data_IF_794955001939
#
_entry.id   IF_794955001939
#
_cell.length_a   1.000
_cell.length_b   1.000
_cell.length_c   1.000
_cell.angle_alpha   90.00
_cell.angle_beta   90.00
_cell.angle_gamma   90.00
#
_symmetry.space_group_name_H-M   'P 1'
#
loop_
_entity.id
_entity.type
_entity.pdbx_description
1 polymer ?
#
# COMPACT_ATOMS: atom_id res chain seq x y z
N UNK A 1 5.66 17.11 2.95
CA UNK A 1 4.90 16.70 1.47
C UNK A 1 2.90 16.69 2.29
N UNK A 2 2.31 18.16 1.64
CA UNK A 2 1.29 18.08 2.36
C UNK A 2 0.25 17.28 1.55
N UNK A 3 -0.95 16.46 1.89
CA UNK A 3 -1.06 16.24 1.32
C UNK A 3 -2.90 16.52 1.56
N UNK A 4 -3.65 17.14 0.57
CA UNK A 4 -5.31 17.45 0.91
C UNK A 4 -6.13 17.49 0.37
N UNK A 5 -7.57 16.60 1.02
CA UNK A 5 -8.92 16.43 0.21
C UNK A 5 -10.10 16.79 0.72
N UNK A 6 -11.00 17.65 0.43
CA UNK A 6 -12.36 17.70 1.25
C UNK A 6 -12.13 18.24 3.03
N UNK A 7 -11.05 18.80 3.25
CA UNK A 7 -10.99 19.67 3.94
C UNK A 7 -10.19 18.39 5.03
N UNK A 8 -9.52 17.33 4.57
CA UNK A 8 -8.95 16.29 5.09
C UNK A 8 -7.41 16.73 4.95
N UNK A 9 -6.36 17.19 6.36
CA UNK A 9 -4.97 16.92 5.52
C UNK A 9 -3.86 16.37 6.30
N UNK A 10 -3.21 15.69 5.23
CA UNK A 10 -2.59 14.75 6.20
C UNK A 10 -0.68 14.84 5.71
N UNK A 11 -0.09 15.58 6.27
CA UNK A 11 1.16 15.82 6.19
C UNK A 11 2.05 14.05 6.45
N UNK A 12 2.14 14.06 5.23
CA UNK A 12 2.95 12.19 5.21
C UNK A 12 4.23 11.58 5.60
N UNK A 13 5.03 13.33 5.86
CA UNK A 13 6.80 12.98 6.00
C UNK A 13 6.92 13.93 6.82
N UNK A 14 6.36 14.65 7.49
CA UNK A 14 6.61 15.77 8.65
C UNK A 14 7.19 14.83 10.09
N UNK A 15 6.53 13.74 10.20
CA UNK A 15 6.74 13.17 11.09
C UNK A 15 7.84 11.95 10.74
N UNK A 16 8.55 11.61 10.03
CA UNK A 16 9.90 10.70 8.71
C UNK A 16 10.76 11.35 9.51
N UNK A 17 11.36 10.66 10.65
CA UNK A 17 12.81 10.90 11.02
C UNK A 17 13.74 11.14 9.70
N UNK A 18 14.65 12.07 9.83
CA UNK A 18 15.67 12.21 8.84
C UNK A 18 16.92 10.78 8.83
N UNK A 19 16.72 10.67 10.24
CA UNK A 19 17.81 9.74 10.75
C UNK A 19 17.46 7.99 9.91
N UNK A 20 16.30 7.94 9.19
CA UNK A 20 15.46 6.78 8.87
C UNK A 20 15.88 6.26 7.48
N UNK A 21 17.36 5.77 7.38
CA UNK A 21 18.21 5.29 6.09
C UNK A 21 17.36 4.28 5.71
N UNK A 22 16.67 3.12 5.91
CA UNK A 22 16.30 1.82 5.58
C UNK A 22 14.52 2.01 5.70
N UNK A 23 14.22 2.06 4.50
CA UNK A 23 12.31 1.63 5.21
C UNK A 23 12.10 0.49 4.42
N UNK A 24 10.70 -0.42 5.35
CA UNK A 24 10.17 -1.38 4.57
C UNK A 24 8.62 -1.01 4.01
N UNK A 25 8.06 -0.96 2.99
CA UNK A 25 7.07 -0.85 2.11
C UNK A 25 6.75 -2.28 2.08
N UNK A 26 5.31 -2.34 3.04
CA UNK A 26 4.23 -3.65 2.46
C UNK A 26 3.52 -3.27 1.16
N UNK A 27 3.61 -4.14 -0.25
CA UNK A 27 3.24 -3.48 -1.12
C UNK A 27 2.04 -4.89 -1.55
N UNK A 28 0.64 -4.91 -1.49
CA UNK A 28 -0.29 -6.00 -1.68
C UNK A 28 -0.41 -5.97 -2.93
N UNK A 29 0.05 -5.13 -3.84
CA UNK A 29 -0.13 -4.89 -5.30
C UNK A 29 -1.40 -4.19 -5.50
N UNK A 30 -2.39 -3.87 -4.23
CA UNK A 30 -3.46 -2.70 -4.53
C UNK A 30 -2.80 -0.80 -4.48
N UNK A 31 -3.95 -0.26 -4.59
CA UNK A 31 -3.57 1.15 -5.09
C UNK A 31 -3.14 1.86 -3.49
N UNK A 32 -3.22 1.27 -2.77
CA UNK A 32 -2.89 2.41 -1.17
C UNK A 32 -1.42 1.93 -0.84
N UNK A 33 -0.91 0.83 -0.84
CA UNK A 33 0.21 0.38 -1.08
C UNK A 33 1.10 0.90 -2.19
N UNK A 34 0.78 1.06 -3.33
CA UNK A 34 1.61 1.75 -4.64
C UNK A 34 1.40 3.03 -4.27
N UNK A 35 0.48 4.11 -4.00
CA UNK A 35 0.89 5.22 -3.77
C UNK A 35 1.90 5.70 -2.43
N UNK A 36 1.93 4.94 -1.36
CA UNK A 36 3.46 4.73 -0.32
C UNK A 36 4.17 4.32 -0.95
N UNK A 37 5.18 3.80 -1.87
CA UNK A 37 5.83 3.52 -2.44
C UNK A 37 6.17 4.57 -3.38
N UNK A 38 5.52 5.45 -4.37
CA UNK A 38 5.58 6.86 -4.67
C UNK A 38 5.95 7.96 -3.98
N UNK A 39 4.87 7.57 -3.05
CA UNK A 39 4.94 9.22 -1.98
C UNK A 39 6.73 8.41 -1.48
N UNK A 40 7.06 7.85 -0.85
CA UNK A 40 8.27 7.63 -0.28
C UNK A 40 9.13 7.69 -1.21
N UNK A 41 9.75 7.38 -2.42
CA UNK A 41 10.08 7.73 -3.39
C UNK A 41 10.21 9.47 -3.79
N UNK A 42 9.27 10.16 -4.22
CA UNK A 42 9.33 11.26 -3.77
C UNK A 42 9.33 12.33 -2.56
N UNK A 43 9.81 11.53 -1.88
CA UNK A 43 10.32 12.13 -0.29
C UNK A 43 11.63 12.25 -0.36
N UNK A 44 12.07 11.00 -0.60
CA UNK A 44 13.71 10.74 -0.31
C UNK A 44 14.13 11.67 -1.56
N UNK A 45 13.50 11.96 -2.65
CA UNK A 45 14.19 12.52 -4.31
C UNK A 45 14.37 14.33 -3.69
N UNK A 46 13.08 14.36 -3.03
CA UNK A 46 13.28 16.16 -2.30
C UNK A 46 13.40 16.50 -1.09
N UNK A 47 14.26 15.15 -0.42
CA UNK A 47 14.93 15.51 0.97
C UNK A 47 16.53 15.50 -0.07
N UNK A 48 16.77 15.07 -0.88
CA UNK A 48 17.91 14.65 -1.33
C UNK A 48 18.81 13.55 -0.40
N UNK A 49 18.02 12.47 0.18
CA UNK A 49 18.63 11.50 0.80
C UNK A 49 18.57 10.88 0.43
N UNK A 50 19.50 9.80 0.61
CA UNK A 50 19.57 8.30 -0.03
C UNK A 50 18.74 7.22 1.24
N UNK A 51 18.01 6.91 0.96
CA UNK A 51 17.28 6.01 1.34
C UNK A 51 16.75 4.36 0.83
N UNK A 52 17.31 3.82 1.56
CA UNK A 52 16.97 2.40 0.48
C UNK A 52 15.61 1.95 1.08
N UNK A 53 14.81 1.85 -0.02
CA UNK A 53 13.19 1.21 0.20
C UNK A 53 13.23 -0.41 0.02
N UNK A 54 12.55 -0.73 0.75
CA UNK A 54 12.75 -3.05 0.83
C UNK A 54 11.36 -2.92 0.27
N UNK A 55 10.86 -3.08 -0.55
CA UNK A 55 9.43 -3.75 -1.11
C UNK A 55 9.48 -5.02 -0.63
N UNK A 56 7.90 -5.37 0.11
CA UNK A 56 8.08 -6.66 0.86
C UNK A 56 6.30 -7.06 -0.08
N UNK A 57 6.13 -7.98 -0.14
CA UNK A 57 4.98 -8.81 -0.42
C UNK A 57 5.07 -10.16 0.34
N UNK A 58 3.43 -10.32 0.67
CA UNK A 58 3.41 -11.60 1.13
C UNK A 58 2.61 -12.51 -0.12
N UNK A 59 2.92 -13.68 -0.27
CA UNK A 59 2.63 -14.57 -0.82
C UNK A 59 1.69 -16.03 -0.40
N UNK A 60 0.51 -15.76 -0.23
CA UNK A 60 -0.44 -17.34 0.60
C UNK A 60 -0.51 -18.22 -0.25
N UNK A 61 0.78 -19.62 0.36
CA UNK A 61 0.85 -20.63 -0.28
C UNK A 61 -0.69 -21.48 -0.51
N UNK A 62 -1.27 -21.11 0.37
CA UNK A 62 -2.67 -21.80 0.52
C UNK A 62 -3.86 -21.36 -0.53
N UNK A 63 -3.39 -20.12 -1.43
CA UNK A 63 -4.17 -19.87 -2.59
C UNK A 63 -2.94 -19.40 -3.66
N UNK A 64 -3.04 -20.23 -4.38
CA UNK A 64 -1.79 -20.29 -5.22
C UNK A 64 -1.55 -19.48 -6.50
N UNK A 65 -3.32 -19.28 -7.07
CA UNK A 65 -4.11 -18.62 -7.80
C UNK A 65 -3.70 -17.07 -8.06
N UNK A 66 -3.49 -16.84 -6.64
CA UNK A 66 -3.23 -15.42 -6.60
C UNK A 66 -1.83 -14.86 -6.16
N UNK A 67 -0.92 -14.54 -7.18
CA UNK A 67 0.58 -14.22 -7.30
C UNK A 67 0.13 -12.56 -6.89
N UNK A 68 0.62 -11.76 -5.57
CA UNK A 68 0.30 -10.14 -6.02
C UNK A 68 1.94 -9.55 -6.23
N UNK A 69 2.62 -10.52 -6.67
CA UNK A 69 4.02 -10.11 -6.81
C UNK A 69 4.37 -9.86 -8.26
N UNK A 70 3.53 -10.30 -9.05
CA UNK A 70 3.65 -10.24 -10.44
C UNK A 70 3.00 -8.60 -10.78
N UNK A 71 2.10 -7.85 -10.01
CA UNK A 71 1.68 -6.69 -10.04
C UNK A 71 2.72 -5.98 -9.27
N UNK A 72 3.04 -6.44 -8.41
CA UNK A 72 4.18 -5.54 -7.56
C UNK A 72 5.32 -5.16 -7.80
N UNK A 73 6.11 -6.86 -9.01
CA UNK A 73 7.19 -6.03 -9.83
C UNK A 73 6.54 -5.07 -11.05
N UNK A 74 5.74 -5.04 -11.41
CA UNK A 74 5.05 -3.75 -12.04
C UNK A 74 4.71 -2.48 -11.82
N UNK A 75 4.81 -2.56 -10.83
CA UNK A 75 4.53 -1.21 -9.82
C UNK A 75 5.73 -0.71 -9.71
N UNK A 76 6.77 -1.17 -9.35
CA UNK A 76 8.38 -1.14 -8.96
C UNK A 76 8.72 -0.55 -10.26
N UNK A 77 8.52 -1.14 -11.24
CA UNK A 77 9.29 -0.96 -11.96
C UNK A 77 8.75 0.59 -12.53
N UNK A 78 7.55 0.38 -13.35
CA UNK A 78 6.87 1.86 -13.05
C UNK A 78 7.40 3.14 -12.93
N UNK A 79 7.40 2.99 -10.96
CA UNK A 79 7.41 3.90 -10.33
C UNK A 79 9.43 3.96 -10.58
N UNK A 80 10.41 3.06 -10.89
CA UNK A 80 11.67 3.25 -10.84
C UNK A 80 12.20 4.18 -12.22
N UNK A 81 10.98 3.33 -13.27
CA UNK A 81 10.98 4.15 -14.74
C UNK A 81 10.29 5.63 -14.79
N UNK A 82 9.13 5.95 -13.89
CA UNK A 82 8.95 7.33 -13.78
C UNK A 82 9.95 8.42 -13.03
N UNK A 83 10.51 8.24 -11.94
CA UNK A 83 11.24 8.78 -11.12
C UNK A 83 12.69 8.91 -11.42
N UNK A 84 12.95 7.74 -12.07
CA UNK A 84 14.89 7.28 -12.18
C UNK A 84 15.13 7.19 -10.59
N UNK A 85 14.78 6.91 -9.59
CA UNK A 85 14.99 6.45 -8.62
C UNK A 85 15.68 5.39 -8.35
N UNK A 86 16.79 4.74 -7.99
CA UNK A 86 18.09 3.79 -8.08
C UNK A 86 17.92 3.18 -6.50
N UNK A 87 17.32 3.50 -5.35
CA UNK A 87 17.40 2.99 -4.31
C UNK A 87 16.16 2.24 -3.46
N UNK A 88 15.64 1.74 -4.60
CA UNK A 88 14.85 0.28 -4.46
C UNK A 88 14.75 -0.84 -4.59
N UNK A 89 14.89 -1.45 -3.61
CA UNK A 89 15.56 -2.60 -3.51
C UNK A 89 14.65 -3.86 -4.00
N UNK A 90 15.28 -4.99 -4.40
CA UNK A 90 14.69 -6.66 -5.29
C UNK A 90 13.61 -6.53 -4.10
N UNK A 91 12.20 -6.77 -4.77
CA UNK A 91 11.19 -7.57 -4.07
C UNK A 91 11.25 -8.41 -3.28
N UNK A 92 10.65 -8.73 -2.22
CA UNK A 92 11.21 -9.68 -1.59
C UNK A 92 10.17 -10.38 -1.39
N UNK A 93 9.53 -11.62 -1.49
CA UNK A 93 8.47 -12.65 -1.09
C UNK A 93 8.41 -13.55 -0.16
N UNK A 94 7.49 -13.14 0.49
CA UNK A 94 7.39 -13.96 1.80
C UNK A 94 6.12 -14.75 1.92
N UNK A 95 6.45 -16.49 1.64
CA UNK A 95 5.69 -16.90 1.69
C UNK A 95 4.73 -17.24 3.31
N UNK A 96 3.62 -17.36 3.55
CA UNK A 96 2.50 -17.71 4.26
C UNK A 96 1.84 -18.50 4.07
N UNK A 97 1.30 -19.13 5.32
CA UNK A 97 -0.09 -20.01 5.48
C UNK A 97 -1.19 -18.86 6.40
N UNK A 98 -1.83 -18.50 5.70
CA UNK A 98 -3.02 -17.74 6.69
C UNK A 98 -4.03 -19.09 7.31
N UNK A 99 -3.55 -19.09 8.29
CA UNK A 99 -5.05 -20.40 9.07
C UNK A 99 -6.68 -20.15 8.73
N UNK A 100 -6.62 -18.45 9.21
CA UNK A 100 -7.97 -18.13 9.33
C UNK A 100 -8.42 -16.71 7.51
N UNK A 101 -7.19 -17.02 7.23
CA UNK A 101 -7.22 -16.25 6.36
C UNK A 101 -7.23 -14.43 6.70
N UNK A 102 -6.09 -13.63 8.09
CA UNK A 102 -6.28 -12.76 8.05
C UNK A 102 -5.35 -12.33 7.75
N UNK A 103 -5.10 -10.79 7.26
CA UNK A 103 -4.06 -10.44 6.81
C UNK A 103 -2.89 -9.62 7.90
N UNK A 104 -3.12 -10.17 9.40
CA UNK A 104 -2.19 -9.53 10.39
C UNK A 104 -1.47 -10.27 10.20
N UNK A 105 -1.20 -11.97 10.15
CA UNK A 105 -0.07 -12.48 9.78
C UNK A 105 0.68 -12.13 8.83
N UNK A 106 0.42 -12.14 7.91
CA UNK A 106 1.16 -11.58 6.92
C UNK A 106 2.31 -10.27 7.26
N UNK A 107 1.45 -9.27 8.01
CA UNK A 107 2.01 -8.08 8.19
C UNK A 107 3.47 -8.42 9.23
N UNK A 108 2.99 -9.03 10.26
CA UNK A 108 3.59 -9.20 11.40
C UNK A 108 5.09 -10.26 10.58
N UNK A 109 4.69 -11.09 9.57
CA UNK A 109 6.23 -11.74 8.91
C UNK A 109 6.61 -10.90 8.49
N UNK A 110 6.16 -10.10 7.58
CA UNK A 110 6.82 -9.30 6.87
C UNK A 110 7.90 -8.19 7.52
N UNK A 111 7.23 -7.84 8.63
CA UNK A 111 8.20 -6.89 9.25
C UNK A 111 9.11 -7.29 10.28
N UNK A 112 9.00 -9.05 11.22
CA UNK A 112 10.10 -9.19 11.30
C UNK A 112 11.05 -9.53 10.42
N UNK A 113 10.65 -10.37 9.55
CA UNK A 113 12.17 -10.44 8.00
C UNK A 113 12.33 -8.85 7.60
N UNK A 114 11.79 -7.42 7.51
CA UNK A 114 12.44 -6.68 7.01
C UNK A 114 13.61 -6.30 8.33
N UNK A 115 12.81 -6.45 9.27
CA UNK A 115 13.92 -5.75 10.65
C UNK A 115 15.16 -6.99 10.53
N UNK A 116 14.77 -7.80 10.59
CA UNK A 116 15.98 -8.87 11.04
C UNK A 116 17.24 -8.78 9.83
N UNK A 117 16.35 -8.71 8.73
CA UNK A 117 17.58 -8.63 7.83
C UNK A 117 18.13 -7.48 7.01
N UNK A 118 17.02 -6.22 7.02
CA UNK A 118 17.76 -5.36 6.73
C UNK A 118 17.33 -4.23 7.41
N UNK A 119 17.42 -4.14 8.91
CA UNK A 119 17.55 -3.01 10.17
C UNK A 119 16.43 -2.09 9.52
N UNK A 120 15.17 -2.04 8.76
CA UNK A 120 14.35 -1.25 8.61
C UNK A 120 13.59 -0.57 9.97
N UNK A 121 13.88 0.56 9.98
CA UNK A 121 13.27 1.78 11.00
C UNK A 121 12.04 1.60 11.04
N UNK A 122 11.04 2.01 9.92
CA UNK A 122 9.53 1.48 9.69
C UNK A 122 9.28 0.71 8.53
N UNK A 123 8.17 -0.30 8.83
CA UNK A 123 7.45 -0.59 7.66
C UNK A 123 6.66 -0.34 7.75
N UNK A 124 5.61 0.05 6.67
CA UNK A 124 4.60 0.81 6.04
C UNK A 124 3.57 -0.17 5.43
N UNK A 125 2.50 -0.18 5.68
CA UNK A 125 1.32 -0.59 5.29
C UNK A 125 0.08 0.34 4.95
N UNK A 126 -0.62 0.16 3.87
CA UNK A 126 -1.37 0.53 3.38
C UNK A 126 -2.73 0.07 3.78
N UNK A 127 -3.24 0.28 5.00
CA UNK A 127 -4.28 0.51 5.80
C UNK A 127 -5.10 1.92 5.42
N UNK A 128 -6.42 1.73 4.96
CA UNK A 128 -7.26 3.10 5.17
C UNK A 128 -8.01 2.77 5.73
N UNK A 129 -9.11 3.19 6.26
CA UNK A 129 -10.44 3.60 6.51
C UNK A 129 -11.41 2.97 5.67
N UNK A 130 -12.25 2.29 5.54
CA UNK A 130 -13.16 1.43 5.25
C UNK A 130 -14.38 2.51 4.20
N UNK A 131 -14.44 2.38 2.94
CA UNK A 131 -15.79 3.05 2.05
C UNK A 131 -17.00 2.30 2.46
N UNK A 132 -17.98 2.11 1.73
CA UNK A 132 -19.21 2.16 2.33
C UNK A 132 -19.85 0.50 2.18
N UNK A 133 -18.74 0.20 1.17
CA UNK A 133 -19.07 -1.38 0.97
C UNK A 133 -18.10 -2.14 1.92
N UNK A 134 -17.25 -1.58 2.32
CA UNK A 134 -16.54 -2.26 3.99
C UNK A 134 -16.65 -2.58 4.96
N UNK A 135 -17.87 -0.87 5.13
CA UNK A 135 -18.93 -1.02 6.46
C UNK A 135 -19.79 -2.41 6.60
N UNK A 136 -20.18 -2.13 5.12
CA UNK A 136 -21.15 -3.27 5.47
C UNK A 136 -21.17 -5.02 5.63
N UNK A 137 -19.67 -5.31 5.79
CA UNK A 137 -19.15 -6.56 6.02
C UNK A 137 -18.45 -6.07 7.58
N UNK A 138 -18.77 -7.25 8.34
CA UNK A 138 -18.57 -7.62 10.27
C UNK A 138 -16.89 -7.44 9.58
N UNK A 139 -16.08 -7.75 9.34
CA UNK A 139 -14.37 -7.60 8.89
C UNK A 139 -13.89 -5.90 9.20
N UNK A 140 -14.91 -5.27 8.45
CA UNK A 140 -14.05 -3.46 8.91
C UNK A 140 -15.04 -2.79 9.72
N UNK A 141 -16.08 -3.18 10.55
CA UNK A 141 -16.39 -2.20 11.40
C UNK A 141 -15.78 -1.32 12.63
N UNK A 142 -14.55 -1.84 12.54
CA UNK A 142 -13.66 -1.13 13.37
C UNK A 142 -12.82 -0.16 13.49
N UNK A 143 -13.71 1.28 12.43
CA UNK A 143 -12.41 2.43 11.93
C UNK A 143 -11.79 2.96 13.52
N UNK A 144 -12.33 2.58 14.56
CA UNK A 144 -11.62 3.20 15.86
C UNK A 144 -10.33 2.60 15.99
N UNK A 145 -10.07 1.19 15.50
CA UNK A 145 -9.00 0.53 16.13
C UNK A 145 -8.12 0.98 14.71
N UNK A 146 -9.05 1.24 13.59
CA UNK A 146 -7.69 1.62 12.34
C UNK A 146 -7.02 2.69 12.83
N UNK A 147 -7.89 3.86 13.28
CA UNK A 147 -7.51 5.28 13.68
C UNK A 147 -6.05 5.23 14.90
N UNK A 148 -6.46 4.01 15.48
CA UNK A 148 -5.72 3.47 17.04
C UNK A 148 -4.50 3.19 16.13
N UNK A 149 -4.26 2.50 15.12
CA UNK A 149 -3.26 2.76 14.23
C UNK A 149 -2.14 3.44 13.91
N UNK A 150 -2.57 4.68 13.49
CA UNK A 150 -2.20 5.92 13.57
C UNK A 150 -1.39 6.40 14.49
N UNK A 151 -1.96 6.54 15.60
CA UNK A 151 -1.90 7.02 16.85
C UNK A 151 -0.82 6.78 17.34
N UNK A 152 -1.02 5.54 17.54
CA UNK A 152 0.23 4.38 17.85
C UNK A 152 1.79 4.49 17.06
N UNK A 153 1.54 4.06 15.43
CA UNK A 153 2.43 3.74 14.61
C UNK A 153 2.24 4.84 13.62
N UNK A 154 2.45 6.15 14.04
CA UNK A 154 1.83 7.44 12.45
C UNK A 154 2.59 7.12 10.95
N UNK A 155 3.42 6.62 11.51
CA UNK A 155 4.68 6.46 10.38
C UNK A 155 4.39 5.33 9.38
N UNK A 156 3.86 3.75 9.98
CA UNK A 156 3.40 2.78 9.66
C UNK A 156 2.38 2.06 8.74
N UNK A 157 1.42 3.01 9.48
CA UNK A 157 -0.04 3.29 9.24
C UNK A 157 -0.56 4.32 8.57
N UNK A 158 -0.23 5.18 7.17
CA UNK A 158 -0.46 6.35 6.78
C UNK A 158 -1.69 6.99 6.57
N UNK A 159 -2.73 6.00 5.97
CA UNK A 159 -3.81 5.93 5.39
C UNK A 159 -4.64 5.67 6.52
N UNK A 160 -4.44 5.12 7.68
CA UNK A 160 -5.66 4.83 8.75
C UNK A 160 -6.47 5.91 9.15
N UNK A 161 -6.02 7.28 8.82
CA UNK A 161 -7.31 8.14 9.42
C UNK A 161 -8.14 8.63 7.89
N UNK A 162 -7.42 8.17 6.95
CA UNK A 162 -8.33 8.65 5.21
C UNK A 162 -9.02 7.31 4.84
N UNK A 163 -9.99 7.90 3.41
CA UNK A 163 -10.57 6.66 2.99
C UNK A 163 -9.96 6.56 1.79
N UNK A 164 -10.70 5.97 0.81
CA UNK A 164 -9.91 5.62 -0.57
C UNK A 164 -10.46 6.76 -1.59
N UNK A 165 -11.13 7.71 -1.02
CA UNK A 165 -11.35 8.69 -2.34
C UNK A 165 -10.41 9.60 -2.18
N UNK A 166 -9.95 10.09 -1.02
CA UNK A 166 -8.76 10.76 -0.42
C UNK A 166 -7.84 9.98 -1.20
N UNK A 167 -7.40 9.06 -1.37
CA UNK A 167 -6.38 8.38 -2.00
C UNK A 167 -6.62 8.26 -3.56
N UNK A 168 -7.43 8.64 -3.71
CA UNK A 168 -7.60 8.26 -5.51
C UNK A 168 -7.56 9.95 -5.87
N UNK A 169 -7.69 11.07 -5.11
CA UNK A 169 -7.79 11.93 -5.14
C UNK A 169 -6.10 12.59 -5.22
N UNK A 170 -4.77 12.10 -4.54
CA UNK A 170 -4.03 11.82 -4.84
C UNK A 170 -3.30 11.70 -5.50
N UNK A 171 -3.27 10.32 -6.19
CA UNK A 171 -3.43 9.91 -7.92
C UNK A 171 -4.02 10.99 -9.01
N UNK A 172 -4.82 11.92 -8.75
CA UNK A 172 -4.92 12.68 -9.61
C UNK A 172 -4.12 13.82 -9.44
N UNK A 173 -3.84 13.96 -7.88
CA UNK A 173 -2.92 15.25 -7.84
C UNK A 173 -1.34 15.41 -8.35
N UNK A 174 -1.31 14.58 -8.36
CA UNK A 174 0.01 13.65 -8.49
C UNK A 174 0.35 13.70 -10.05
N UNK A 175 -0.48 13.74 -10.62
CA UNK A 175 -0.47 12.79 -12.28
C UNK A 175 -0.51 11.87 -12.96
N UNK A 176 -0.73 10.52 -11.67
CA UNK A 176 -0.05 8.99 -11.74
C UNK A 176 -1.27 8.07 -11.52
N UNK A 177 -2.38 8.73 -12.72
CA UNK A 177 -3.35 8.00 -12.60
C UNK A 177 -2.98 6.66 -13.48
N UNK A 178 -1.86 6.53 -14.37
CA UNK A 178 -1.54 5.73 -14.92
C UNK A 178 -1.18 4.15 -13.99
N UNK A 179 -0.54 4.32 -13.49
CA UNK A 179 -0.22 3.82 -11.82
C UNK A 179 -0.90 2.90 -11.52
N UNK A 180 -2.34 4.00 -11.05
CA UNK A 180 -3.79 2.79 -10.41
C UNK A 180 -4.33 1.89 -11.79
N UNK A 181 -3.82 1.52 -12.87
CA UNK A 181 -4.32 1.26 -13.89
C UNK A 181 -3.56 -0.22 -13.40
N UNK A 182 -2.53 0.08 -13.13
CA UNK A 182 -1.22 -1.48 -13.00
C UNK A 182 -1.56 -2.14 -11.36
N UNK A 183 -2.38 -1.36 -10.51
CA UNK A 183 -2.93 -2.44 -9.02
C UNK A 183 -4.16 -3.06 -9.39
N UNK A 184 -4.02 -4.14 -8.65
CA UNK A 184 -5.02 -4.83 -8.86
C UNK A 184 -5.53 -5.30 -7.04
N UNK A 185 -6.78 -4.64 -6.70
CA UNK A 185 -7.74 -4.54 -5.42
C UNK A 185 -8.31 -5.96 -5.53
N UNK A 186 -8.42 -6.59 -6.14
CA UNK A 186 -9.27 -8.28 -6.73
C UNK A 186 -8.57 -9.19 -5.29
N UNK A 187 -9.39 -9.69 -4.64
CA UNK A 187 -8.68 -10.82 -3.94
C UNK A 187 -9.30 -12.11 -4.44
N UNK A 188 -10.22 -12.58 -5.03
CA UNK A 188 -10.75 -13.38 -5.92
C UNK A 188 -10.06 -13.74 -7.64
N UNK A 189 -9.59 -12.50 -8.24
CA UNK A 189 -8.75 -13.16 -9.30
C UNK A 189 -7.80 -11.91 -9.85
N UNK A 190 -6.24 -12.17 -10.09
CA UNK A 190 -5.83 -11.77 -10.15
C UNK A 190 -5.38 -10.90 -11.57
N UNK A 191 -6.45 -11.49 -12.66
CA UNK A 191 -6.28 -11.54 -13.92
C UNK A 191 -7.22 -10.62 -14.20
N UNK A 192 -8.09 -10.32 -13.79
CA UNK A 192 -9.41 -9.10 -14.07
C UNK A 192 -10.42 -9.38 -12.74
N UNK A 193 -10.47 -7.90 -12.58
CA UNK A 193 -11.51 -7.56 -11.71
C UNK A 193 -13.13 -8.21 -11.24
N UNK A 194 -13.40 -9.15 -10.39
CA UNK A 194 -14.61 -9.90 -10.20
C UNK A 194 -15.81 -9.13 -10.24
N UNK A 195 -15.63 -7.42 -9.54
CA UNK A 195 -16.35 -6.79 -9.28
C UNK A 195 -17.83 -6.66 -8.77
N UNK A 196 -17.64 -7.99 -7.57
CA UNK A 196 -18.73 -8.33 -6.48
C UNK A 196 -18.06 -8.22 -5.32
N UNK A 197 -16.93 -8.64 -5.00
CA UNK A 197 -16.15 -8.30 -3.70
C UNK A 197 -16.15 -6.94 -3.37
N UNK A 198 -15.92 -6.86 -2.54
CA UNK A 198 -16.23 -5.62 -1.32
C UNK A 198 -14.81 -4.34 -1.69
N UNK A 199 -13.95 -4.93 -2.14
CA UNK A 199 -12.66 -4.44 -2.74
C UNK A 199 -12.43 -3.75 -4.09
N UNK A 200 -13.45 -4.61 -5.05
CA UNK A 200 -13.81 -4.08 -6.49
C UNK A 200 -14.50 -2.85 -6.22
N UNK A 201 -15.61 -2.89 -4.99
CA UNK A 201 -17.20 -1.66 -5.39
C UNK A 201 -16.36 -1.26 -4.30
N UNK A 202 -15.53 -1.13 -3.94
CA UNK A 202 -14.63 0.32 -2.79
C UNK A 202 -13.80 0.68 -4.02
N UNK A 203 -12.86 -0.37 -5.11
CA UNK A 203 -12.07 0.30 -6.05
C UNK A 203 -12.85 1.27 -6.61
N UNK A 204 -13.96 0.78 -7.18
CA UNK A 204 -14.93 1.67 -8.15
C UNK A 204 -15.55 2.98 -7.63
N UNK A 205 -16.14 3.13 -6.08
CA UNK A 205 -16.28 4.03 -5.74
C UNK A 205 -15.81 5.15 -5.25
N UNK A 206 -14.55 5.02 -5.38
CA UNK A 206 -13.50 5.89 -5.34
C UNK A 206 -12.87 6.34 -6.42
N UNK A 207 -12.27 5.48 -7.52
CA UNK A 207 -11.98 6.01 -9.09
C UNK A 207 -12.88 5.99 -9.83
N UNK A 208 -14.13 5.60 -9.67
CA UNK A 208 -15.20 5.49 -10.97
C UNK A 208 -14.44 4.32 -12.00
N UNK A 209 -13.87 3.32 -11.47
CA UNK A 209 -13.27 2.47 -12.29
C UNK A 209 -12.73 0.99 -11.46
N UNK A 210 -12.42 0.31 -12.41
CA UNK A 210 -12.29 -0.84 -11.89
C UNK A 210 -10.80 -1.26 -11.92
N UNK A 211 -10.13 -1.99 -11.35
CA UNK A 211 -8.74 -2.20 -11.65
C UNK A 211 -8.43 -3.18 -13.05
N UNK A 212 -7.21 -2.33 -13.67
CA UNK A 212 -6.63 -3.10 -14.92
C UNK A 212 -6.31 -4.97 -15.23
N UNK A 213 -6.26 -4.95 -14.14
CA UNK A 213 -5.55 -6.53 -13.95
C UNK A 213 -3.98 -6.60 -14.21
N UNK A 214 -3.80 -7.78 -14.14
CA UNK A 214 -2.37 -8.30 -14.92
C UNK A 214 -2.33 -8.30 -15.97
N UNK A 215 -2.19 -7.85 -17.03
CA UNK A 215 -2.16 -7.62 -18.36
C UNK A 215 -0.80 -8.48 -19.07
#
# INVERSE_FOLDING_TARGET
MLLEHEGITLDFFEKFPRSFKSIGVQLSGGIDSALILYLLVKMAQDRKDRVYIYPVTGYDVSKPSIKPYETVENIIRWITDQTGYDLIQPLTVVPYISPDGTKIEMTRVSRKYLNERYHCKAVLDGISLGGPSARETDIWNDDNRIKELYTKHPYEFPWSIVDKKFIAAQYKKFGIEELSTLTNSCIISSKSPCKKCWWCKERYWAFDSYDGGIK
#
